data_IF_368462034300
#
_entry.id   IF_368462034300
#
_cell.length_a   1.000
_cell.length_b   1.000
_cell.length_c   1.000
_cell.angle_alpha   90.00
_cell.angle_beta   90.00
_cell.angle_gamma   90.00
#
_symmetry.space_group_name_H-M   'P 1'
#
loop_
_entity.id
_entity.type
_entity.pdbx_description
1 polymer ?
#
# COMPACT_ATOMS: atom_id res chain seq x y z
N UNK A 1 -26.66 3.62 -19.69
CA UNK A 1 -25.16 3.44 -18.82
C UNK A 1 -24.54 4.42 -19.07
N UNK A 2 -23.65 4.96 -17.78
CA UNK A 2 -22.87 5.52 -17.73
C UNK A 2 -21.54 5.15 -18.68
N UNK A 3 -20.80 5.75 -19.79
CA UNK A 3 -19.65 5.86 -20.90
C UNK A 3 -18.87 4.82 -19.77
N UNK A 4 -18.03 3.97 -20.38
CA UNK A 4 -17.08 3.33 -20.07
C UNK A 4 -15.54 3.96 -20.59
N UNK A 5 -14.82 4.66 -19.57
CA UNK A 5 -13.52 5.74 -19.59
C UNK A 5 -12.45 4.46 -19.81
N UNK A 6 -11.51 4.78 -20.31
CA UNK A 6 -10.15 4.43 -19.82
C UNK A 6 -9.39 5.71 -19.19
N UNK A 7 -9.07 4.46 -17.67
CA UNK A 7 -8.40 5.32 -17.11
C UNK A 7 -6.87 4.86 -16.61
N UNK A 8 -5.85 6.31 -16.66
CA UNK A 8 -4.56 5.51 -16.84
C UNK A 8 -4.33 5.78 -15.08
N UNK A 9 -3.59 4.36 -14.68
CA UNK A 9 -3.07 4.55 -13.82
C UNK A 9 -1.83 5.06 -13.38
N UNK A 10 -1.57 5.73 -12.69
CA UNK A 10 0.11 6.53 -12.94
C UNK A 10 0.29 6.43 -11.82
N UNK A 11 1.46 5.72 -10.96
CA UNK A 11 1.66 5.45 -9.76
C UNK A 11 2.99 5.27 -9.61
N UNK A 12 3.05 5.90 -8.87
CA UNK A 12 4.54 5.75 -7.80
C UNK A 12 5.19 4.79 -6.98
N UNK A 13 3.79 4.08 -6.76
CA UNK A 13 4.31 2.63 -6.53
C UNK A 13 3.39 1.86 -7.24
N UNK A 14 3.65 0.80 -7.38
CA UNK A 14 3.84 -0.79 -8.04
C UNK A 14 4.18 -1.79 -8.15
N UNK A 15 3.82 -2.99 -7.58
CA UNK A 15 4.52 -3.95 -7.64
C UNK A 15 5.29 -4.35 -8.82
N UNK A 16 6.17 -4.91 -8.17
CA UNK A 16 7.30 -4.90 -10.03
C UNK A 16 8.52 -6.39 -9.81
N UNK A 17 9.32 -6.48 -10.31
CA UNK A 17 10.61 -7.66 -10.51
C UNK A 17 11.50 -6.32 -9.18
N UNK A 18 11.65 -5.38 -9.06
CA UNK A 18 12.45 -4.37 -8.22
C UNK A 18 12.04 -4.87 -6.71
N UNK A 19 10.85 -4.00 -6.69
CA UNK A 19 9.72 -5.03 -4.96
C UNK A 19 8.36 -5.23 -5.41
N UNK A 20 8.84 -6.31 -5.29
CA UNK A 20 7.24 -7.19 -5.47
C UNK A 20 5.96 -6.87 -4.47
N UNK A 21 6.25 -6.43 -3.10
CA UNK A 21 5.11 -5.87 -2.77
C UNK A 21 4.78 -4.91 -2.36
N UNK A 22 5.49 -3.98 -3.06
CA UNK A 22 5.67 -2.14 -3.12
C UNK A 22 4.29 -1.69 -4.02
N UNK A 23 3.40 -1.05 -3.41
CA UNK A 23 1.72 -0.60 -3.52
C UNK A 23 0.76 -1.74 -4.18
N UNK A 24 1.12 -2.72 -3.47
CA UNK A 24 -0.06 -3.88 -3.54
C UNK A 24 -2.12 -3.22 -3.29
N UNK A 25 -1.66 -2.46 -2.82
CA UNK A 25 -3.23 -1.53 -2.80
C UNK A 25 -3.48 -0.70 -3.64
N UNK A 26 -2.57 -0.34 -4.56
CA UNK A 26 -2.89 0.56 -5.96
C UNK A 26 -2.95 -0.59 -7.00
N UNK A 27 -2.83 -1.82 -6.57
CA UNK A 27 -2.72 -2.72 -7.97
C UNK A 27 -4.21 -2.98 -7.54
N UNK A 28 -4.85 -3.41 -5.88
CA UNK A 28 -6.11 -3.80 -5.56
C UNK A 28 -7.22 -2.94 -6.17
N UNK A 29 -6.79 -0.80 -6.31
CA UNK A 29 -7.69 0.09 -6.33
C UNK A 29 -7.35 -0.09 -7.91
N UNK A 30 -6.70 -0.50 -8.68
CA UNK A 30 -6.46 -1.09 -10.21
C UNK A 30 -7.43 -1.68 -10.50
N UNK A 31 -7.85 -2.96 -9.84
CA UNK A 31 -8.95 -4.29 -9.94
C UNK A 31 -10.07 -3.73 -10.20
N UNK A 32 -10.49 -3.01 -8.89
CA UNK A 32 -11.67 -2.30 -8.11
C UNK A 32 -12.53 -1.61 -9.48
N UNK A 33 -11.22 -0.65 -9.98
CA UNK A 33 -12.06 0.13 -10.90
C UNK A 33 -11.88 -0.38 -12.18
N UNK A 34 -11.67 -1.52 -13.17
CA UNK A 34 -11.30 -2.20 -14.10
C UNK A 34 -12.53 -3.18 -14.05
N UNK A 35 -13.69 -3.13 -12.56
CA UNK A 35 -14.86 -3.79 -12.62
C UNK A 35 -15.60 -2.96 -13.61
N UNK A 36 -15.71 -1.69 -13.57
CA UNK A 36 -16.60 -0.39 -14.25
C UNK A 36 -15.83 0.03 -15.79
N UNK A 37 -14.67 -0.28 -15.35
CA UNK A 37 -13.88 0.74 -16.61
C UNK A 37 -12.82 0.55 -17.27
N UNK A 38 -12.41 0.44 -18.07
CA UNK A 38 -10.92 0.10 -18.51
C UNK A 38 -9.64 0.67 -17.79
N UNK A 39 -8.66 0.17 -17.42
CA UNK A 39 -8.14 0.81 -16.58
C UNK A 39 -6.08 0.14 -17.95
N UNK A 40 -5.18 1.04 -17.64
CA UNK A 40 -4.04 0.75 -17.92
C UNK A 40 -3.00 1.70 -16.91
N UNK A 41 -2.50 0.70 -16.19
CA UNK A 41 -1.13 0.95 -15.19
C UNK A 41 -0.10 1.41 -16.16
N UNK A 42 0.63 2.41 -15.53
CA UNK A 42 2.01 2.86 -16.06
C UNK A 42 2.80 3.30 -14.25
N UNK A 43 3.72 2.52 -14.45
CA UNK A 43 5.17 2.57 -13.56
C UNK A 43 6.13 2.91 -14.12
N UNK A 44 7.00 3.14 -13.15
CA UNK A 44 8.42 3.42 -13.68
C UNK A 44 9.73 3.41 -12.76
N UNK A 45 10.39 2.52 -12.60
CA UNK A 45 11.25 2.59 -11.60
C UNK A 45 13.07 1.98 -11.93
N UNK A 46 13.24 2.75 -10.86
CA UNK A 46 15.46 2.27 -11.28
C UNK A 46 15.42 0.83 -11.14
N UNK A 47 16.09 -0.08 -11.51
CA UNK A 47 16.96 -1.29 -11.36
C UNK A 47 18.48 -1.39 -11.93
N UNK A 48 18.88 -1.87 -10.27
CA UNK A 48 20.32 -1.79 -10.80
C UNK A 48 20.67 -2.54 -11.47
N UNK A 49 22.05 -3.13 -12.38
CA UNK A 49 22.84 -4.25 -13.01
C UNK A 49 21.91 -3.29 -14.45
N UNK A 50 21.24 -2.85 -14.47
CA UNK A 50 20.48 -2.52 -16.31
C UNK A 50 21.62 -1.73 -17.33
N UNK A 51 21.77 -2.03 -18.05
CA UNK A 51 22.57 -1.15 -18.89
C UNK A 51 21.54 -0.30 -20.00
N UNK A 52 20.49 -0.58 -20.34
CA UNK A 52 19.57 0.48 -20.80
C UNK A 52 18.12 0.24 -20.41
N UNK A 53 17.14 1.16 -20.67
CA UNK A 53 15.92 1.15 -20.48
C UNK A 53 15.27 0.15 -20.72
N UNK A 54 14.36 -0.90 -20.37
CA UNK A 54 13.99 -2.24 -20.62
C UNK A 54 12.16 -1.53 -19.85
N UNK A 55 11.33 -2.05 -20.97
CA UNK A 55 9.76 -2.23 -21.34
C UNK A 55 8.94 -3.48 -20.38
N UNK A 56 8.23 -3.81 -19.66
CA UNK A 56 7.79 -4.90 -19.03
C UNK A 56 5.98 -4.79 -19.69
N UNK A 57 5.19 -5.38 -19.97
CA UNK A 57 3.88 -5.51 -20.48
C UNK A 57 3.48 -6.69 -19.87
N UNK A 58 2.92 -6.35 -18.93
CA UNK A 58 1.62 -7.11 -18.20
C UNK A 58 0.03 -7.67 -18.97
N UNK A 59 -0.04 -8.55 -19.37
CA UNK A 59 -1.48 -8.56 -19.78
C UNK A 59 -2.74 -9.59 -19.07
N UNK A 60 -1.48 -10.13 -18.31
CA UNK A 60 -2.39 -11.42 -17.17
C UNK A 60 -3.58 -10.57 -16.39
N UNK A 61 -3.61 -9.43 -15.84
CA UNK A 61 -4.83 -8.91 -15.07
C UNK A 61 -5.82 -8.76 -16.10
N UNK A 62 -7.02 -8.37 -16.26
CA UNK A 62 -7.88 -8.00 -16.72
C UNK A 62 -7.61 -6.94 -17.16
N UNK A 63 -6.57 -5.81 -17.23
CA UNK A 63 -5.93 -4.56 -17.58
C UNK A 63 -4.80 -4.84 -17.92
N UNK A 64 -4.19 -4.37 -18.75
CA UNK A 64 -2.47 -3.72 -19.12
C UNK A 64 -2.00 -2.82 -17.94
N UNK A 65 -0.81 -3.64 -17.57
CA UNK A 65 0.15 -3.04 -16.51
C UNK A 65 1.53 -2.78 -17.40
N UNK A 66 1.84 -1.23 -17.74
CA UNK A 66 3.35 -1.10 -18.16
C UNK A 66 4.36 -0.92 -16.87
N UNK A 67 5.56 -1.29 -17.02
CA UNK A 67 6.44 -0.86 -16.49
C UNK A 67 7.83 -1.11 -17.20
N UNK A 68 8.18 0.44 -16.62
CA UNK A 68 9.43 0.61 -17.28
C UNK A 68 10.87 0.22 -16.41
N UNK A 69 11.79 -0.17 -16.53
CA UNK A 69 12.68 -0.08 -15.70
C UNK A 69 13.99 0.66 -15.93
N UNK A 70 13.95 1.86 -15.45
CA UNK A 70 15.00 2.55 -15.72
C UNK A 70 17.03 2.11 -15.64
N UNK A 71 18.10 2.56 -15.48
CA UNK A 71 19.12 2.61 -15.15
C UNK A 71 19.42 3.29 -13.99
N UNK A 72 19.89 3.12 -12.89
CA UNK A 72 20.05 4.32 -11.93
C UNK A 72 20.95 5.74 -12.10
N UNK A 73 20.90 6.85 -11.83
CA UNK A 73 21.79 7.73 -11.64
C UNK A 73 21.67 8.27 -10.50
N UNK A 74 23.30 8.84 -9.97
CA UNK A 74 23.36 9.85 -9.03
C UNK A 74 22.64 11.26 -9.27
N UNK A 75 23.50 11.58 -11.01
CA UNK A 75 22.99 13.07 -11.25
C UNK A 75 21.37 12.56 -11.80
N UNK A 76 20.94 14.15 -10.81
CA UNK A 76 19.82 14.50 -10.57
C UNK A 76 19.20 14.19 -12.13
N UNK A 77 19.75 15.15 -13.22
CA UNK A 77 18.95 15.66 -14.50
C UNK A 77 19.58 14.55 -15.26
N UNK A 78 20.00 13.67 -15.16
CA UNK A 78 19.80 12.60 -16.12
C UNK A 78 19.20 11.22 -15.76
N UNK A 79 18.52 11.71 -14.22
CA UNK A 79 17.70 10.77 -13.78
C UNK A 79 16.37 11.32 -14.29
N UNK A 80 16.16 12.58 -14.16
CA UNK A 80 14.72 12.68 -14.88
C UNK A 80 14.52 12.98 -16.27
N UNK A 81 15.76 13.13 -16.78
CA UNK A 81 15.47 12.87 -18.12
C UNK A 81 15.29 11.40 -18.49
N UNK A 82 16.12 10.07 -17.84
CA UNK A 82 15.28 9.02 -17.88
C UNK A 82 13.96 8.64 -17.66
N UNK A 83 13.41 9.24 -16.50
CA UNK A 83 12.06 9.04 -16.06
C UNK A 83 10.95 9.61 -17.25
N UNK A 84 11.71 11.19 -17.76
CA UNK A 84 10.94 11.38 -18.73
C UNK A 84 10.90 10.60 -20.29
N UNK A 85 12.13 10.00 -20.72
CA UNK A 85 11.71 9.14 -21.99
C UNK A 85 11.29 7.92 -21.66
N UNK A 86 10.85 7.25 -20.79
CA UNK A 86 10.58 6.35 -20.39
C UNK A 86 8.93 6.60 -20.15
N UNK A 87 9.00 7.59 -19.33
CA UNK A 87 7.01 8.21 -20.12
C UNK A 87 6.20 8.26 -20.79
N UNK A 88 7.34 9.26 -21.44
CA UNK A 88 6.96 9.48 -23.19
C UNK A 88 6.61 8.01 -23.89
N UNK A 89 7.56 6.81 -23.76
CA UNK A 89 7.63 5.81 -24.42
C UNK A 89 6.27 5.41 -24.17
N UNK A 90 6.34 4.87 -22.70
CA UNK A 90 5.07 4.39 -22.06
C UNK A 90 3.91 4.91 -22.77
N UNK A 91 3.57 6.07 -22.66
CA UNK A 91 2.64 6.93 -22.98
C UNK A 91 1.85 6.90 -24.23
N UNK A 92 3.10 6.05 -25.72
CA UNK A 92 2.55 5.90 -26.98
C UNK A 92 2.21 4.59 -27.18
N UNK A 93 2.76 3.34 -25.91
CA UNK A 93 2.37 2.22 -26.34
C UNK A 93 0.78 2.06 -25.63
N UNK A 94 0.45 3.23 -24.65
CA UNK A 94 -1.24 2.98 -23.77
C UNK A 94 -2.11 3.32 -24.68
N UNK A 95 -1.26 4.54 -25.44
CA UNK A 95 -2.56 5.10 -26.83
C UNK A 95 -3.32 6.29 -25.69
N UNK A 96 -4.93 6.70 -25.98
CA UNK A 96 -5.87 7.32 -25.88
C UNK A 96 -6.40 6.58 -24.24
N UNK A 97 -6.40 7.98 -23.30
CA UNK A 97 -7.39 7.62 -22.22
C UNK A 97 -8.09 8.88 -21.80
N UNK A 98 -9.21 8.84 -20.49
CA UNK A 98 -10.04 9.67 -20.61
C UNK A 98 -9.51 10.59 -19.13
N UNK A 99 -9.15 10.00 -18.32
CA UNK A 99 -8.45 10.09 -16.96
C UNK A 99 -7.25 9.80 -16.75
N UNK A 100 -6.61 10.24 -15.48
CA UNK A 100 -5.21 9.85 -14.87
C UNK A 100 -5.49 9.82 -13.61
N UNK A 101 -5.79 8.27 -13.19
CA UNK A 101 -5.53 8.14 -11.56
C UNK A 101 -4.04 8.41 -11.06
N UNK A 102 -3.71 9.68 -10.29
CA UNK A 102 -2.27 8.96 -10.30
C UNK A 102 -2.39 9.27 -8.54
N UNK A 103 -0.99 8.07 -8.60
CA UNK A 103 -0.76 7.25 -7.15
C UNK A 103 0.56 7.95 -6.37
N UNK A 104 -0.04 8.43 -5.75
CA UNK A 104 1.12 9.15 -4.88
C UNK A 104 1.42 10.78 -5.63
N UNK A 105 1.26 11.73 -4.66
CA UNK A 105 1.38 12.98 -5.43
C UNK A 105 2.48 13.43 -6.48
N UNK A 106 3.82 13.25 -5.22
CA UNK A 106 4.85 13.77 -5.70
C UNK A 106 5.78 12.66 -5.66
N UNK A 107 6.66 12.23 -7.28
CA UNK A 107 7.45 13.34 -7.77
C UNK A 107 6.54 13.20 -9.35
N UNK A 108 5.59 12.38 -9.09
CA UNK A 108 4.65 11.73 -10.54
C UNK A 108 3.47 12.60 -11.05
N UNK A 109 2.80 13.35 -9.65
CA UNK A 109 2.15 14.25 -9.82
C UNK A 109 2.52 15.75 -11.27
N UNK A 110 3.90 15.20 -11.28
CA UNK A 110 4.39 16.21 -12.60
C UNK A 110 3.91 15.86 -13.54
N UNK A 111 3.94 14.70 -14.16
CA UNK A 111 3.23 13.95 -15.21
C UNK A 111 2.00 14.34 -15.36
N UNK A 112 0.93 13.64 -14.55
CA UNK A 112 -0.18 14.23 -14.37
C UNK A 112 -0.66 15.74 -14.81
N UNK A 113 0.06 16.58 -14.53
CA UNK A 113 0.15 18.42 -14.53
C UNK A 113 0.73 18.66 -16.04
N UNK A 114 1.48 17.78 -16.65
CA UNK A 114 1.99 17.30 -17.83
C UNK A 114 1.00 17.49 -19.00
N UNK A 115 0.55 16.13 -18.51
CA UNK A 115 -1.24 15.79 -19.80
C UNK A 115 -2.22 16.66 -19.26
N UNK A 116 -2.52 16.96 -17.98
CA UNK A 116 -3.65 18.44 -18.03
C UNK A 116 -3.15 19.43 -18.85
N UNK A 117 -1.96 20.06 -18.98
CA UNK A 117 -1.56 20.94 -19.72
C UNK A 117 -1.75 20.74 -21.28
N UNK A 118 -1.14 19.39 -21.55
CA UNK A 118 -1.07 19.34 -23.20
C UNK A 118 -2.15 19.01 -24.28
N UNK A 119 -2.75 17.60 -22.88
CA UNK A 119 -3.56 17.46 -23.46
C UNK A 119 -4.90 17.26 -23.25
N UNK A 120 -4.94 18.33 -22.04
CA UNK A 120 -6.64 18.71 -21.47
C UNK A 120 -7.31 17.44 -20.60
N UNK A 121 -6.18 16.21 -20.47
CA UNK A 121 -6.72 15.46 -19.76
C UNK A 121 -6.72 15.70 -17.91
N UNK A 122 -8.16 15.59 -17.36
CA UNK A 122 -8.37 15.53 -16.00
C UNK A 122 -7.27 14.77 -15.43
N UNK A 123 -7.17 14.52 -13.84
CA UNK A 123 -6.83 14.01 -13.10
C UNK A 123 -6.81 14.16 -11.32
N UNK A 124 -7.10 12.83 -10.99
CA UNK A 124 -7.21 12.72 -9.58
C UNK A 124 -6.22 12.40 -8.45
N UNK A 125 -5.91 12.26 -7.29
CA UNK A 125 -5.03 12.00 -6.56
C UNK A 125 -5.31 10.97 -5.57
N UNK A 126 -5.00 9.57 -5.63
CA UNK A 126 -4.79 8.93 -4.40
C UNK A 126 -4.00 9.18 -3.61
N UNK A 127 -4.41 9.04 -2.37
CA UNK A 127 -2.52 9.25 -1.77
C UNK A 127 -2.63 8.58 -0.30
N UNK A 128 -1.61 7.76 -0.31
CA UNK A 128 -1.44 6.73 0.85
C UNK A 128 -0.36 6.86 2.00
N UNK A 129 0.87 7.85 1.47
CA UNK A 129 1.90 8.20 1.59
C UNK A 129 1.79 8.74 3.21
N UNK A 130 2.62 8.07 4.45
CA UNK A 130 2.48 8.80 5.73
C UNK A 130 3.26 9.60 6.32
N UNK A 131 4.40 9.97 5.28
CA UNK A 131 5.62 11.15 5.58
C UNK A 131 4.95 12.74 5.24
N UNK A 132 3.49 12.69 5.01
CA UNK A 132 2.55 14.10 5.58
C UNK A 132 2.27 14.29 7.06
N UNK A 133 2.44 12.84 8.01
CA UNK A 133 2.26 12.91 9.34
C UNK A 133 3.86 13.37 9.41
N UNK A 134 3.30 15.07 10.89
CA UNK A 134 4.00 16.15 10.97
C UNK A 134 5.34 15.00 12.03
N UNK A 135 4.97 14.13 12.91
CA UNK A 135 5.69 13.26 13.32
C UNK A 135 7.02 12.44 12.53
N UNK A 136 6.97 12.16 11.20
CA UNK A 136 7.78 11.63 10.05
C UNK A 136 9.27 13.01 10.48
N UNK A 137 10.17 12.34 10.97
CA UNK A 137 11.76 13.50 10.95
C UNK A 137 11.96 13.47 9.11
N UNK A 138 11.54 13.18 8.67
CA UNK A 138 12.06 13.33 6.95
C UNK A 138 11.15 14.58 6.38
N UNK A 139 11.42 16.05 7.12
CA UNK A 139 11.21 17.03 6.22
C UNK A 139 11.02 17.02 4.35
N UNK A 140 9.56 17.16 3.82
CA UNK A 140 10.12 17.49 2.56
C UNK A 140 10.73 18.85 2.32
N UNK A 141 11.31 18.77 1.45
CA UNK A 141 11.69 20.01 0.75
C UNK A 141 11.07 21.10 0.42
N UNK A 142 11.71 22.74 0.63
CA UNK A 142 10.54 23.31 -0.48
C UNK A 142 9.75 23.12 -1.34
N UNK A 143 11.14 22.72 -2.43
CA UNK A 143 10.98 22.24 -3.76
C UNK A 143 9.79 21.34 -3.48
N UNK A 144 9.63 20.01 -3.01
CA UNK A 144 9.03 19.22 -3.10
C UNK A 144 7.68 19.61 -2.40
N UNK A 145 7.55 20.81 -1.49
CA UNK A 145 5.93 21.17 -0.92
C UNK A 145 5.32 22.45 -2.01
N UNK A 146 6.37 23.15 -2.84
CA UNK A 146 5.85 23.84 -3.30
C UNK A 146 5.20 23.05 -4.80
N UNK A 147 6.24 22.24 -5.36
CA UNK A 147 5.25 21.71 -6.59
C UNK A 147 4.14 20.61 -5.97
N UNK A 148 4.35 20.07 -4.85
CA UNK A 148 3.01 19.27 -4.70
C UNK A 148 1.92 20.27 -4.08
N UNK A 149 2.11 21.19 -3.85
CA UNK A 149 0.71 22.26 -3.69
C UNK A 149 0.10 22.33 -5.21
N UNK A 150 1.24 22.50 -6.10
CA UNK A 150 1.19 23.12 -7.80
C UNK A 150 0.09 22.17 -8.18
N UNK A 151 0.59 20.85 -8.15
CA UNK A 151 -0.15 19.56 -8.56
C UNK A 151 -1.71 19.52 -7.66
N UNK A 152 -1.53 19.38 -6.40
CA UNK A 152 -3.08 19.17 -5.33
C UNK A 152 -3.59 20.25 -6.33
N UNK A 153 -3.69 21.66 -6.24
CA UNK A 153 -4.60 22.61 -6.69
C UNK A 153 -5.24 22.32 -8.04
N UNK A 154 -4.51 21.45 -8.80
CA UNK A 154 -4.74 21.21 -10.04
C UNK A 154 -5.30 20.15 -10.38
N UNK A 155 -5.45 19.12 -9.73
CA UNK A 155 -6.27 18.30 -9.65
C UNK A 155 -7.74 18.07 -9.14
N UNK A 156 -8.35 17.13 -9.95
CA UNK A 156 -10.25 17.17 -9.94
C UNK A 156 -10.81 16.91 -8.31
N UNK A 157 -9.83 16.33 -7.81
CA UNK A 157 -10.17 15.56 -6.47
C UNK A 157 -8.63 14.95 -5.93
N UNK A 158 -8.52 15.19 -4.57
CA UNK A 158 -7.71 14.67 -3.89
C UNK A 158 -8.44 13.74 -2.89
N UNK A 159 -7.85 12.19 -3.22
CA UNK A 159 -8.47 11.30 -2.32
C UNK A 159 -7.46 10.34 -1.79
N UNK A 160 -7.29 10.91 -0.09
CA UNK A 160 -6.75 10.41 1.28
C UNK A 160 -7.57 8.93 1.36
N UNK A 161 -7.04 8.19 1.66
CA UNK A 161 -7.27 6.92 2.33
C UNK A 161 -8.47 6.97 3.73
N UNK A 162 -7.89 8.18 4.70
CA UNK A 162 -8.64 8.40 5.84
C UNK A 162 -8.56 9.98 6.10
N UNK A 163 -9.73 10.16 7.17
CA UNK A 163 -9.71 11.55 7.83
C UNK A 163 -8.24 12.22 7.83
N UNK A 164 -7.48 11.37 8.91
CA UNK A 164 -6.48 11.48 9.68
C UNK A 164 -5.25 11.75 8.32
N UNK A 165 -5.34 11.16 7.41
CA UNK A 165 -4.24 11.38 5.97
C UNK A 165 -4.92 12.85 5.51
N UNK A 166 -6.04 13.07 5.63
CA UNK A 166 -6.77 14.47 4.50
C UNK A 166 -6.12 15.80 5.82
N UNK A 167 -6.27 15.33 7.22
CA UNK A 167 -5.95 16.50 8.27
C UNK A 167 -4.59 16.84 7.96
N UNK A 168 -3.77 15.76 7.81
CA UNK A 168 -2.14 15.83 7.73
C UNK A 168 -1.88 16.54 6.41
N UNK A 169 -2.15 16.27 5.37
CA UNK A 169 -2.42 17.07 4.28
C UNK A 169 -2.56 18.38 4.05
N UNK A 170 -3.63 18.25 4.28
CA UNK A 170 -4.08 20.02 5.05
C UNK A 170 -3.18 20.64 6.11
N UNK A 171 -2.25 20.17 7.05
CA UNK A 171 -1.92 20.70 7.73
C UNK A 171 -0.08 21.31 7.01
N UNK A 172 0.35 20.54 5.95
CA UNK A 172 1.12 20.48 4.97
C UNK A 172 0.58 21.54 3.89
N UNK A 173 -0.21 22.32 4.08
CA UNK A 173 -1.01 23.37 2.91
C UNK A 173 -1.26 23.03 1.90
N UNK A 174 -1.43 21.48 1.67
CA UNK A 174 -1.85 20.96 0.71
C UNK A 174 -3.72 21.54 0.18
N UNK A 175 -3.96 22.23 -0.31
CA UNK A 175 -5.65 22.40 -0.27
C UNK A 175 -5.96 22.18 -2.39
N UNK A 176 -7.27 21.57 -2.02
CA UNK A 176 -7.34 21.13 -2.81
C UNK A 176 -9.38 20.39 -2.98
N UNK A 177 -9.94 19.70 -3.63
CA UNK A 177 -10.93 19.22 -3.20
C UNK A 177 -11.29 17.94 -2.83
N UNK A 178 -10.90 17.75 -1.71
CA UNK A 178 -11.22 16.25 -1.15
C UNK A 178 -11.82 15.33 -0.71
N UNK A 179 -12.03 14.13 -0.98
CA UNK A 179 -12.84 13.28 -0.70
C UNK A 179 -12.22 12.18 -0.18
N UNK A 180 -12.21 11.63 1.13
CA UNK A 180 -11.95 10.08 1.56
C UNK A 180 -12.31 8.95 0.73
N UNK A 181 -11.41 8.41 -0.04
CA UNK A 181 -11.44 7.27 -0.68
C UNK A 181 -10.82 6.08 0.27
N UNK A 182 -11.69 5.56 0.80
CA UNK A 182 -10.59 4.37 1.70
C UNK A 182 -9.15 2.83 0.97
N UNK A 183 -9.17 2.08 1.22
CA UNK A 183 -8.50 1.14 0.45
C UNK A 183 -9.35 0.37 -0.04
N UNK A 184 -9.40 -0.66 -0.52
CA UNK A 184 -10.25 -1.74 -1.19
C UNK A 184 -9.94 -3.14 -0.71
N UNK A 185 -10.96 -4.17 -0.76
CA UNK A 185 -10.90 -5.76 -0.06
C UNK A 185 -11.53 -6.21 -1.46
N UNK A 186 -10.93 -7.08 -1.88
CA UNK A 186 -12.02 -8.56 -2.75
C UNK A 186 -12.34 -9.25 -1.65
N UNK A 187 -13.89 -8.69 -2.08
CA UNK A 187 -14.97 -9.52 -1.11
C UNK A 187 -15.02 -10.93 -0.99
N UNK A 188 -14.71 -11.53 -3.13
CA UNK A 188 -14.66 -12.44 -3.21
C UNK A 188 -13.33 -13.41 -2.92
N UNK A 189 -12.22 -12.67 -3.16
CA UNK A 189 -11.13 -13.64 -2.12
C UNK A 189 -11.54 -14.00 -0.37
N UNK A 190 -11.70 -12.58 -0.22
CA UNK A 190 -11.68 -12.34 1.25
C UNK A 190 -12.93 -12.50 2.02
N UNK A 191 -13.82 -13.73 2.09
CA UNK A 191 -15.15 -14.22 2.34
C UNK A 191 -15.16 -15.05 3.91
N UNK A 192 -15.98 -14.71 5.04
CA UNK A 192 -15.95 -15.93 5.73
C UNK A 192 -16.36 -17.37 5.04
N UNK A 193 -15.52 -18.33 6.15
CA UNK A 193 -15.64 -19.42 5.80
C UNK A 193 -16.01 -20.27 7.58
N UNK A 194 -16.73 -20.84 7.54
CA UNK A 194 -17.25 -21.76 8.50
C UNK A 194 -15.92 -22.47 9.16
N UNK A 195 -14.57 -22.57 9.76
CA UNK A 195 -13.55 -23.30 10.25
C UNK A 195 -13.97 -23.14 11.18
N UNK A 196 -14.13 -23.78 12.07
CA UNK A 196 -13.24 -24.42 13.69
C UNK A 196 -12.46 -24.52 13.91
N UNK A 197 -11.14 -23.54 14.75
CA UNK A 197 -10.11 -24.06 15.30
C UNK A 197 -10.31 -24.48 16.78
N UNK A 198 -9.71 -25.98 17.10
CA UNK A 198 -9.91 -26.24 18.38
C UNK A 198 -9.03 -25.49 19.52
N UNK A 199 -7.86 -24.63 18.51
CA UNK A 199 -7.21 -24.32 19.72
C UNK A 199 -7.03 -22.61 19.67
N UNK A 200 -7.43 -21.92 20.55
CA UNK A 200 -7.62 -20.19 20.25
C UNK A 200 -6.34 -19.49 19.37
N UNK A 201 -6.44 -18.94 18.77
CA UNK A 201 -5.45 -19.12 17.25
C UNK A 201 -5.99 -16.89 17.26
N UNK A 202 -4.60 -16.76 17.34
CA UNK A 202 -4.48 -14.84 17.40
C UNK A 202 -3.64 -15.01 16.14
N UNK A 203 -3.84 -13.92 15.35
CA UNK A 203 -3.24 -13.72 13.95
C UNK A 203 -2.63 -12.16 13.98
N UNK A 204 -1.49 -11.61 13.65
CA UNK A 204 -0.80 -10.58 13.18
C UNK A 204 -0.21 -10.88 11.69
N UNK A 205 -0.57 -9.61 10.57
CA UNK A 205 -0.31 -9.56 9.57
C UNK A 205 0.69 -8.62 9.32
N UNK A 206 1.56 -8.28 9.18
CA UNK A 206 2.22 -6.65 8.57
C UNK A 206 3.38 -7.68 7.74
N UNK A 207 4.88 -6.43 7.70
CA UNK A 207 6.11 -6.23 7.18
C UNK A 207 7.21 -6.67 8.36
N UNK A 208 6.24 -6.81 9.66
CA UNK A 208 7.01 -6.49 11.10
C UNK A 208 8.21 -6.44 11.57
N UNK A 209 8.27 -4.95 10.93
CA UNK A 209 8.98 -3.73 11.23
C UNK A 209 8.89 -3.59 12.94
N UNK A 210 9.45 -3.22 13.35
CA UNK A 210 9.43 -3.18 15.36
C UNK A 210 8.93 -1.80 15.54
N UNK A 211 9.78 -0.45 14.77
CA UNK A 211 9.39 1.04 14.83
C UNK A 211 7.86 1.36 14.18
N UNK A 212 7.38 0.51 13.55
CA UNK A 212 5.70 0.76 13.15
C UNK A 212 5.22 -0.48 13.52
N UNK A 213 5.20 -1.61 14.00
CA UNK A 213 4.08 -3.22 13.91
C UNK A 213 4.27 -2.80 15.59
N UNK A 214 5.66 -2.67 16.46
CA UNK A 214 5.34 -2.97 17.93
C UNK A 214 5.48 -4.54 18.08
N UNK A 215 6.10 -5.35 17.11
CA UNK A 215 5.76 -6.79 17.52
C UNK A 215 6.27 -7.22 19.03
N UNK A 216 7.44 -6.46 19.71
CA UNK A 216 8.00 -6.77 21.02
C UNK A 216 6.80 -6.53 22.07
N UNK A 217 6.05 -5.63 21.88
CA UNK A 217 4.57 -5.02 22.73
C UNK A 217 4.12 -6.42 22.62
N UNK A 218 3.17 -6.36 21.56
CA UNK A 218 2.56 -8.35 21.26
C UNK A 218 3.11 -9.35 21.94
N UNK A 219 4.49 -9.45 21.94
CA UNK A 219 4.92 -10.35 22.61
C UNK A 219 5.26 -10.77 24.15
N UNK A 220 5.29 -9.34 24.57
CA UNK A 220 4.70 -9.41 26.00
C UNK A 220 3.11 -9.43 26.46
N UNK A 221 2.24 -9.27 25.67
CA UNK A 221 1.15 -9.51 26.08
C UNK A 221 0.93 -10.93 25.61
N UNK A 222 1.30 -11.87 24.93
CA UNK A 222 1.36 -12.79 24.77
C UNK A 222 1.55 -13.57 26.03
N UNK A 223 3.06 -13.66 26.43
CA UNK A 223 3.44 -13.85 27.96
C UNK A 223 2.47 -13.66 28.88
N UNK A 224 1.77 -12.36 29.08
CA UNK A 224 0.80 -12.51 29.94
C UNK A 224 -0.28 -13.48 29.87
N UNK A 225 -1.01 -13.31 28.30
CA UNK A 225 -1.71 -14.40 28.51
C UNK A 225 -1.41 -15.72 28.65
N UNK A 226 -0.20 -16.20 29.36
CA UNK A 226 -0.46 -17.47 29.50
C UNK A 226 -0.80 -17.74 30.85
N UNK A 227 -1.44 -16.31 31.73
CA UNK A 227 -2.11 -16.25 33.41
C UNK A 227 -3.37 -16.83 32.53
N UNK A 228 -4.09 -16.21 32.13
CA UNK A 228 -5.50 -16.46 31.48
C UNK A 228 -6.00 -17.50 31.17
N UNK A 229 -4.85 -17.98 29.86
CA UNK A 229 -5.02 -19.48 28.49
C UNK A 229 -4.48 -20.30 29.08
N UNK A 230 -5.32 -21.82 29.17
CA UNK A 230 -4.15 -23.05 29.55
C UNK A 230 -3.32 -23.29 28.10
N UNK A 231 -4.12 -22.87 26.52
CA UNK A 231 -3.58 -22.65 25.60
C UNK A 231 -3.86 -21.84 24.95
N UNK A 232 -2.68 -21.20 23.95
CA UNK A 232 -2.94 -20.42 22.65
C UNK A 232 -2.23 -20.51 21.51
N UNK A 233 -2.40 -20.35 20.29
CA UNK A 233 -1.26 -20.23 19.04
C UNK A 233 -1.29 -18.84 18.49
N UNK A 234 -0.05 -17.51 18.38
CA UNK A 234 0.24 -16.75 17.90
C UNK A 234 0.51 -16.69 16.96
N UNK A 235 -0.01 -16.65 15.39
CA UNK A 235 0.71 -16.22 14.02
C UNK A 235 1.20 -14.70 14.12
N UNK A 236 2.44 -14.81 13.52
CA UNK A 236 3.03 -13.24 13.08
C UNK A 236 3.50 -13.41 12.07
N UNK A 237 2.82 -13.20 10.70
CA UNK A 237 3.06 -13.15 9.17
C UNK A 237 3.48 -12.27 8.69
N UNK A 238 4.28 -12.47 7.42
CA UNK A 238 5.16 -11.43 6.49
C UNK A 238 6.46 -10.97 6.40
N UNK A 239 7.20 -11.84 7.65
CA UNK A 239 8.85 -11.42 7.72
C UNK A 239 8.97 -12.52 8.84
N UNK A 240 10.55 -12.57 8.51
CA UNK A 240 11.38 -13.25 9.61
C UNK A 240 11.44 -12.98 10.88
N UNK A 241 10.86 -14.00 11.88
CA UNK A 241 10.96 -13.53 13.28
C UNK A 241 12.38 -13.23 13.96
N UNK A 242 13.70 -13.73 13.00
CA UNK A 242 14.93 -13.82 13.37
C UNK A 242 15.38 -12.65 14.50
N UNK A 243 14.50 -11.39 14.42
CA UNK A 243 15.27 -10.30 15.30
C UNK A 243 14.36 -10.48 16.76
N UNK A 244 13.43 -11.28 16.82
CA UNK A 244 12.59 -11.60 17.79
C UNK A 244 13.32 -12.52 18.83
N UNK A 245 13.97 -13.42 18.33
CA UNK A 245 14.39 -14.72 18.89
C UNK A 245 14.87 -14.61 20.21
N UNK A 246 15.36 -13.22 20.59
CA UNK A 246 16.19 -13.32 21.78
C UNK A 246 15.10 -12.90 22.73
N UNK A 247 14.23 -12.08 22.43
CA UNK A 247 12.99 -12.05 23.12
C UNK A 247 12.42 -12.91 23.54
N UNK A 248 11.70 -13.91 22.57
CA UNK A 248 11.13 -15.00 22.65
C UNK A 248 11.71 -15.99 23.51
N UNK A 249 13.07 -16.37 23.37
CA UNK A 249 13.65 -16.83 24.71
C UNK A 249 14.08 -16.48 25.93
N UNK A 250 13.89 -15.43 25.98
CA UNK A 250 14.02 -14.32 27.46
C UNK A 250 12.81 -14.72 28.34
N UNK A 251 11.53 -14.92 27.46
CA UNK A 251 9.98 -14.42 27.86
C UNK A 251 10.02 -15.86 27.95
N UNK A 252 10.38 -17.45 27.98
CA UNK A 252 10.23 -18.73 28.14
C UNK A 252 8.31 -18.82 28.06
N UNK A 253 8.13 -18.69 26.59
CA UNK A 253 6.66 -19.49 27.05
C UNK A 253 6.45 -20.96 27.43
N UNK A 254 5.74 -21.06 28.33
CA UNK A 254 4.89 -22.23 28.66
C UNK A 254 3.81 -22.72 27.88
N UNK A 255 2.94 -22.12 27.58
CA UNK A 255 1.55 -22.37 27.19
C UNK A 255 1.08 -22.03 26.09
N UNK A 256 2.06 -21.13 25.56
CA UNK A 256 1.60 -20.26 24.43
C UNK A 256 2.58 -20.57 23.17
N UNK A 257 1.92 -21.07 22.14
CA UNK A 257 2.84 -21.12 20.88
C UNK A 257 3.29 -20.03 19.97
N UNK A 258 4.20 -19.75 20.09
CA UNK A 258 4.93 -18.28 18.81
C UNK A 258 5.09 -18.78 17.09
N UNK A 259 4.71 -18.41 16.38
CA UNK A 259 5.04 -18.26 15.06
C UNK A 259 5.41 -17.40 14.32
N UNK A 260 6.22 -17.57 13.48
CA UNK A 260 6.48 -16.76 12.97
C UNK A 260 6.75 -17.24 11.36
N UNK A 261 5.30 -16.67 10.50
CA UNK A 261 5.48 -17.18 9.36
C UNK A 261 6.06 -16.09 7.78
N UNK A 262 7.20 -16.46 7.28
CA UNK A 262 7.74 -15.64 6.15
C UNK A 262 6.50 -15.62 5.20
N UNK A 263 6.94 -14.23 3.95
CA UNK A 263 6.23 -13.80 3.47
C UNK A 263 5.49 -14.85 3.02
N UNK A 264 3.97 -14.70 2.87
CA UNK A 264 2.60 -15.50 2.37
C UNK A 264 1.93 -14.43 1.53
N UNK A 265 2.08 -15.31 0.08
CA UNK A 265 1.53 -14.97 -0.76
C UNK A 265 -0.51 -14.20 -0.49
N UNK A 266 -1.09 -13.38 -1.47
CA UNK A 266 -1.91 -12.39 -1.03
C UNK A 266 -3.45 -13.23 -0.86
N UNK A 267 -3.54 -14.43 -2.13
CA UNK A 267 -4.25 -15.14 -2.15
C UNK A 267 -4.57 -16.12 -1.07
N UNK A 268 -3.30 -16.52 -0.12
CA UNK A 268 -3.26 -17.42 1.21
C UNK A 268 -3.81 -16.67 2.04
N UNK A 269 -3.83 -15.26 2.22
CA UNK A 269 -4.08 -14.95 3.54
C UNK A 269 -5.56 -14.90 3.94
N UNK A 270 -6.48 -15.03 3.19
CA UNK A 270 -7.91 -15.38 4.15
C UNK A 270 -8.23 -16.75 4.59
N UNK A 271 -7.04 -17.32 4.43
CA UNK A 271 -6.97 -18.97 5.26
C UNK A 271 -6.66 -19.23 6.94
N UNK A 272 -5.82 -18.23 6.78
CA UNK A 272 -5.24 -17.80 8.04
C UNK A 272 -6.17 -16.77 8.77
N UNK A 273 -6.90 -16.03 8.12
CA UNK A 273 -7.74 -14.88 8.66
C UNK A 273 -8.89 -15.96 9.49
N UNK A 274 -9.29 -16.88 8.40
CA UNK A 274 -10.41 -17.56 8.57
C UNK A 274 -10.39 -18.51 10.01
N UNK A 275 -8.89 -19.26 10.08
CA UNK A 275 -8.25 -19.94 11.07
C UNK A 275 -8.43 -19.45 12.06
N UNK A 276 -8.23 -18.09 12.30
CA UNK A 276 -7.88 -16.86 13.44
C UNK A 276 -9.30 -16.68 14.49
N UNK A 277 -8.94 -16.67 15.52
CA UNK A 277 -10.51 -16.38 16.57
C UNK A 277 -10.57 -14.45 17.10
N UNK A 278 -9.04 -14.17 16.65
CA UNK A 278 -9.24 -12.62 16.38
C UNK A 278 -7.80 -12.14 15.73
N UNK A 279 -7.78 -11.28 14.96
CA UNK A 279 -6.68 -10.56 14.70
C UNK A 279 -6.16 -9.44 15.29
N UNK A 280 -4.83 -9.53 15.69
CA UNK A 280 -4.05 -8.51 16.39
C UNK A 280 -3.16 -7.07 15.28
N UNK A 281 -3.49 -5.84 15.75
CA UNK A 281 -2.83 -5.30 14.97
C UNK A 281 -2.46 -4.09 15.95
N UNK A 282 -0.81 -4.16 16.68
CA UNK A 282 -0.68 -3.44 17.78
C UNK A 282 0.39 -2.32 17.35
N UNK A 283 0.01 -1.56 16.01
CA UNK A 283 0.96 -0.42 15.44
C UNK A 283 1.34 0.73 15.90
N UNK A 284 2.29 1.42 15.97
CA UNK A 284 2.49 3.15 16.38
C UNK A 284 1.85 4.03 15.54
N UNK A 285 1.75 3.88 14.41
CA UNK A 285 1.16 4.12 13.30
C UNK A 285 0.90 3.75 12.45
N UNK A 286 -0.62 4.23 11.53
CA UNK A 286 -1.35 3.69 10.34
C UNK A 286 -1.61 4.51 9.36
N UNK A 287 -1.89 4.49 8.49
CA UNK A 287 -2.75 5.41 7.44
C UNK A 287 -4.65 5.12 7.34
N UNK A 288 -4.61 3.54 6.71
CA UNK A 288 -5.66 2.73 6.72
C UNK A 288 -5.03 1.18 6.36
N UNK A 289 -5.03 0.68 7.60
CA UNK A 289 -4.24 -1.04 6.94
C UNK A 289 -5.05 -1.70 6.58
N UNK A 290 -4.95 -2.67 4.81
CA UNK A 290 -5.78 -3.65 4.78
C UNK A 290 -6.20 -4.10 4.94
N UNK A 291 -5.50 -5.03 5.84
CA UNK A 291 -5.40 -6.00 6.37
C UNK A 291 -6.82 -5.98 7.68
N UNK A 292 -6.87 -4.83 8.17
CA UNK A 292 -8.18 -4.95 9.12
C UNK A 292 -9.64 -5.17 8.19
N UNK A 293 -9.56 -4.52 7.11
CA UNK A 293 -10.73 -4.31 5.90
C UNK A 293 -10.86 -6.00 5.60
N UNK A 294 -9.70 -6.92 5.38
CA UNK A 294 -9.52 -7.95 4.90
C UNK A 294 -9.91 -8.95 5.74
N UNK A 295 -9.93 -8.84 7.38
CA UNK A 295 -10.13 -9.54 8.53
C UNK A 295 -11.87 -8.88 8.56
N UNK A 296 -11.70 -8.30 8.76
CA UNK A 296 -13.98 -7.77 8.43
C UNK A 296 -14.11 -8.80 7.75
N UNK A 297 -13.62 -8.91 6.49
CA UNK A 297 -14.43 -9.56 5.16
C UNK A 297 -14.17 -10.51 5.58
N UNK A 298 -13.46 -11.41 6.29
CA UNK A 298 -13.41 -12.71 6.52
C UNK A 298 -14.08 -12.84 7.82
N UNK A 299 -15.01 -12.32 8.35
CA UNK A 299 -15.33 -12.71 9.83
C UNK A 299 -14.65 -12.66 10.77
N UNK A 300 -13.29 -12.63 11.01
CA UNK A 300 -12.49 -12.18 11.77
C UNK A 300 -12.29 -10.92 12.63
N UNK A 301 -12.73 -10.83 14.16
CA UNK A 301 -12.98 -9.89 15.13
C UNK A 301 -11.20 -8.87 15.36
N UNK A 302 -11.41 -7.71 15.18
CA UNK A 302 -10.38 -7.10 15.06
C UNK A 302 -9.78 -6.46 16.63
N UNK A 303 -8.64 -6.64 17.62
CA UNK A 303 -8.07 -5.62 18.08
C UNK A 303 -6.94 -5.32 17.49
N UNK A 304 -7.42 -3.43 17.90
CA UNK A 304 -5.90 -2.61 17.12
C UNK A 304 -5.83 -1.21 18.39
N UNK A 305 -4.80 -0.64 18.13
CA UNK A 305 -4.38 0.28 18.65
C UNK A 305 -5.44 1.76 17.68
N UNK A 306 -5.73 2.36 18.70
CA UNK A 306 -6.14 3.71 17.56
C UNK A 306 -5.56 4.50 17.12
N UNK A 307 -5.17 4.42 16.47
CA UNK A 307 -3.82 5.29 15.90
C UNK A 307 -4.24 5.76 13.96
N UNK A 308 -3.91 6.67 13.48
CA UNK A 308 -4.20 7.59 12.10
C UNK A 308 -5.15 7.04 11.82
N UNK A 309 -5.47 5.93 10.39
CA UNK A 309 -6.53 5.88 9.91
C UNK A 309 -7.58 4.94 10.55
N UNK A 310 -7.32 4.24 11.52
CA UNK A 310 -7.99 3.14 11.93
C UNK A 310 -8.98 3.45 12.76
#
# INVERSE_FOLDING_TARGET
MKAKLHVLFLCGWYPSEVLPTNGDFIMRHAKAVNLKHQVSVLHIISKPGISKTTIEIEKNLNFNVYIAYIKPSINPFTKLFRFWSAYQSLLKQIGVFDVVHLNKLYPFGLFALHLKRTKKIPFIISEHWTGYHLTDKKKLSWIEVFLSKKIAKKASAICPVSNDLKNSMLKNKLTGNYQIVPNVVDTTLFKSINETSKTFTITHISSLLEPHKNISGMLRVAKQLENQLDSFVWNFIGGNGHQFKALIKSLNFKKGQINFIEHVEHEKIPAYLNASDIFVLFSNYENLPCVILESFSCGTPVISTNVGGI
#
